data_IF_045868377868
#
_entry.id   IF_045868377868
#
_cell.length_a   1.000
_cell.length_b   1.000
_cell.length_c   1.000
_cell.angle_alpha   90.00
_cell.angle_beta   90.00
_cell.angle_gamma   90.00
#
_symmetry.space_group_name_H-M   'P 1'
#
loop_
_entity.id
_entity.type
_entity.pdbx_description
1 polymer ?
#
# COMPACT_ATOMS: atom_id res chain seq x y z
N UNK A 1 2.30 38.82 -23.50
CA UNK A 1 2.43 38.12 -22.55
C UNK A 1 4.09 37.84 -22.71
N UNK A 2 4.72 38.31 -21.64
CA UNK A 2 6.21 38.21 -21.62
C UNK A 2 7.16 37.38 -21.85
N UNK A 3 7.55 36.63 -22.27
CA UNK A 3 8.66 35.37 -22.58
C UNK A 3 9.71 35.90 -21.13
N UNK A 4 10.12 35.25 -20.22
CA UNK A 4 11.77 35.80 -19.61
C UNK A 4 12.60 35.50 -20.36
N UNK A 5 13.89 36.02 -19.69
CA UNK A 5 14.98 35.84 -20.64
C UNK A 5 15.42 34.66 -20.56
N UNK A 6 16.06 33.78 -21.13
CA UNK A 6 16.58 32.48 -20.94
C UNK A 6 17.99 33.05 -19.89
N UNK A 7 17.60 32.83 -18.60
CA UNK A 7 18.68 33.26 -17.29
C UNK A 7 19.48 32.08 -17.27
N UNK A 8 20.76 32.72 -16.97
CA UNK A 8 22.03 32.01 -16.86
C UNK A 8 22.43 31.09 -15.90
N UNK A 9 20.90 30.54 -15.18
CA UNK A 9 21.41 29.45 -14.58
C UNK A 9 20.54 28.21 -14.65
N UNK A 10 19.28 28.04 -15.28
CA UNK A 10 18.62 27.10 -15.71
C UNK A 10 18.05 26.97 -16.96
N UNK A 11 18.57 25.93 -17.57
CA UNK A 11 17.58 25.70 -19.20
C UNK A 11 15.74 25.89 -18.89
N UNK A 12 15.25 26.76 -19.74
CA UNK A 12 13.60 27.05 -19.34
C UNK A 12 13.45 25.41 -20.73
N UNK A 13 12.76 24.46 -20.22
CA UNK A 13 12.59 22.79 -20.82
C UNK A 13 10.71 22.98 -21.45
N UNK A 14 10.26 23.99 -21.05
CA UNK A 14 9.39 23.86 -21.27
C UNK A 14 9.21 25.06 -22.99
N UNK A 15 9.84 25.90 -22.94
CA UNK A 15 10.60 26.55 -24.21
C UNK A 15 11.03 25.46 -25.33
N UNK A 16 12.38 24.87 -24.26
CA UNK A 16 13.01 23.65 -25.58
C UNK A 16 11.39 22.77 -26.01
N UNK A 17 11.06 22.21 -25.36
CA UNK A 17 9.69 21.40 -25.52
C UNK A 17 8.72 21.76 -26.52
N UNK A 18 8.08 22.96 -26.55
CA UNK A 18 6.83 23.56 -27.28
C UNK A 18 8.02 24.35 -28.83
N UNK A 19 9.55 24.42 -28.93
CA UNK A 19 10.30 24.53 -30.03
C UNK A 19 10.25 23.50 -30.47
N UNK A 20 10.72 22.12 -29.89
CA UNK A 20 11.00 20.53 -30.72
C UNK A 20 9.48 20.06 -31.23
N UNK A 21 8.40 20.82 -30.18
CA UNK A 21 7.40 20.32 -30.98
C UNK A 21 6.61 21.38 -32.05
N UNK A 22 7.52 22.34 -32.37
CA UNK A 22 7.21 23.04 -33.40
C UNK A 22 5.94 24.60 -33.43
N UNK A 23 5.81 24.44 -31.78
CA UNK A 23 4.63 25.53 -31.62
C UNK A 23 5.11 26.75 -31.37
N UNK A 24 6.83 27.22 -31.25
CA UNK A 24 7.64 28.08 -31.21
C UNK A 24 8.13 29.05 -32.66
N UNK A 25 7.30 30.27 -32.78
CA UNK A 25 7.75 30.95 -33.80
C UNK A 25 8.40 32.62 -33.57
N UNK A 26 9.25 33.24 -34.42
CA UNK A 26 9.68 34.18 -34.70
C UNK A 26 10.72 34.49 -33.31
N UNK A 27 10.93 35.48 -32.52
CA UNK A 27 11.93 35.73 -31.53
C UNK A 27 12.44 34.80 -30.75
N UNK A 28 11.35 33.63 -30.19
CA UNK A 28 11.12 32.95 -29.15
C UNK A 28 12.42 31.51 -29.86
N UNK A 29 11.79 31.21 -31.11
CA UNK A 29 12.59 30.41 -31.74
C UNK A 29 14.08 30.52 -32.04
N UNK A 30 14.07 32.04 -32.42
CA UNK A 30 15.53 32.34 -32.51
C UNK A 30 16.52 32.32 -31.23
N UNK A 31 15.60 32.59 -30.01
CA UNK A 31 16.68 32.60 -28.84
C UNK A 31 17.19 31.24 -28.74
N UNK A 32 16.09 30.04 -28.74
CA UNK A 32 16.07 29.11 -28.37
C UNK A 32 17.52 28.52 -29.30
N UNK A 33 17.60 28.10 -30.81
CA UNK A 33 18.31 28.04 -31.60
C UNK A 33 19.54 28.64 -31.11
N UNK A 34 19.82 30.04 -30.60
CA UNK A 34 21.10 30.29 -30.15
C UNK A 34 21.59 29.59 -29.31
N UNK A 35 20.92 29.44 -27.77
CA UNK A 35 21.24 28.87 -26.75
C UNK A 35 21.64 27.17 -26.86
N UNK A 36 20.59 26.60 -27.73
CA UNK A 36 21.38 24.91 -28.27
C UNK A 36 22.23 25.42 -28.58
N UNK A 37 22.82 26.20 -29.74
CA UNK A 37 24.37 26.18 -30.06
C UNK A 37 25.07 27.13 -28.85
N UNK A 38 24.98 27.47 -28.35
CA UNK A 38 25.79 27.86 -27.34
C UNK A 38 26.47 26.78 -26.13
N UNK A 39 25.57 26.11 -26.20
CA UNK A 39 25.43 24.86 -25.04
C UNK A 39 25.21 23.66 -26.00
N UNK A 40 26.55 23.08 -26.62
CA UNK A 40 26.56 22.07 -27.40
C UNK A 40 26.65 20.76 -26.88
N UNK A 41 26.77 20.82 -25.48
CA UNK A 41 26.52 19.31 -24.26
C UNK A 41 25.12 19.14 -24.62
N UNK A 42 24.32 20.03 -24.20
CA UNK A 42 22.64 19.79 -23.73
C UNK A 42 22.20 19.65 -25.10
N UNK A 43 22.12 20.18 -26.41
CA UNK A 43 22.04 20.06 -27.65
C UNK A 43 22.51 18.19 -28.03
N UNK A 44 23.60 18.05 -27.85
CA UNK A 44 23.75 16.55 -28.09
C UNK A 44 23.08 15.32 -26.97
N UNK A 45 22.53 15.91 -26.00
CA UNK A 45 21.81 15.28 -24.60
C UNK A 45 20.64 14.92 -25.45
N UNK A 46 19.74 16.10 -25.72
CA UNK A 46 18.31 15.96 -26.35
C UNK A 46 18.81 15.37 -28.21
N UNK A 47 19.38 15.23 -28.77
CA UNK A 47 19.42 14.40 -29.69
C UNK A 47 19.85 12.88 -29.18
N UNK A 48 20.48 12.60 -28.43
CA UNK A 48 20.79 11.41 -27.83
C UNK A 48 19.11 10.80 -27.43
N UNK A 49 18.57 12.12 -26.49
CA UNK A 49 17.50 11.70 -26.08
C UNK A 49 16.43 11.16 -27.04
N UNK A 50 16.09 11.79 -28.42
CA UNK A 50 15.17 11.39 -29.02
C UNK A 50 15.56 10.48 -30.14
N UNK A 51 16.76 10.09 -30.02
CA UNK A 51 17.12 9.13 -30.92
C UNK A 51 16.86 7.79 -30.03
N UNK A 52 17.23 7.67 -28.93
CA UNK A 52 16.52 6.89 -28.03
C UNK A 52 15.28 6.52 -27.74
N UNK A 53 14.44 7.30 -27.71
CA UNK A 53 12.89 7.60 -27.87
C UNK A 53 12.04 7.01 -29.32
N UNK A 54 13.03 7.46 -30.22
CA UNK A 54 12.30 7.31 -31.44
C UNK A 54 12.80 5.91 -32.32
N UNK A 55 14.09 5.12 -31.41
CA UNK A 55 14.69 3.64 -31.85
C UNK A 55 13.46 2.89 -31.05
N UNK A 56 12.98 3.30 -29.62
CA UNK A 56 12.36 2.53 -28.63
C UNK A 56 11.09 2.18 -28.67
N UNK A 57 10.31 3.59 -29.92
CA UNK A 57 9.14 3.80 -30.58
C UNK A 57 9.11 3.02 -31.64
N UNK A 58 10.19 3.46 -32.70
CA UNK A 58 10.06 2.09 -34.03
C UNK A 58 10.00 0.75 -33.84
N UNK A 59 10.52 0.11 -32.94
CA UNK A 59 10.34 -1.32 -32.65
C UNK A 59 9.31 -1.77 -31.72
N UNK A 60 8.63 -0.90 -31.10
CA UNK A 60 7.48 -1.35 -30.23
C UNK A 60 5.76 -0.72 -31.12
N UNK A 61 5.72 -0.20 -32.35
CA UNK A 61 4.42 0.69 -32.84
C UNK A 61 4.38 -0.79 -33.80
N UNK A 62 3.93 -1.94 -33.29
CA UNK A 62 2.87 -2.90 -34.14
C UNK A 62 1.93 -1.59 -34.74
N UNK A 63 1.44 -2.12 -36.15
CA UNK A 63 1.04 -0.98 -36.95
C UNK A 63 -0.95 -1.39 -36.16
N UNK A 64 -0.85 -1.72 -35.27
CA UNK A 64 -2.46 -1.98 -34.21
C UNK A 64 -2.32 -0.34 -33.29
N UNK A 65 -2.69 0.79 -33.93
CA UNK A 65 -3.05 1.68 -32.30
C UNK A 65 -3.37 1.43 -31.67
N UNK A 66 -3.09 0.98 -31.02
CA UNK A 66 -3.75 0.77 -29.09
C UNK A 66 -5.42 1.69 -29.31
N UNK A 67 -6.42 1.75 -29.10
CA UNK A 67 -7.32 2.18 -28.92
C UNK A 67 -7.30 3.37 -27.81
N UNK A 68 -6.51 4.35 -27.53
CA UNK A 68 -5.97 5.05 -26.49
C UNK A 68 -7.45 5.83 -26.01
N UNK A 69 -8.31 5.70 -26.32
CA UNK A 69 -9.88 6.62 -25.65
C UNK A 69 -10.16 5.50 -24.93
N UNK A 70 -10.65 3.86 -25.70
CA UNK A 70 -10.61 2.92 -24.43
C UNK A 70 -9.82 2.64 -23.89
N UNK A 71 -8.32 2.75 -23.69
CA UNK A 71 -7.51 2.37 -22.53
C UNK A 71 -7.87 3.58 -21.20
N UNK A 72 -7.92 5.14 -22.09
CA UNK A 72 -8.06 5.62 -21.13
C UNK A 72 -8.96 5.96 -20.34
N UNK A 73 -10.44 5.26 -20.81
CA UNK A 73 -11.66 5.43 -20.38
C UNK A 73 -11.55 4.19 -19.03
N UNK A 74 -10.99 2.86 -19.40
CA UNK A 74 -10.39 1.66 -18.76
C UNK A 74 -10.01 2.57 -17.48
N UNK A 75 -9.07 3.52 -17.64
CA UNK A 75 -8.11 3.89 -16.59
C UNK A 75 -8.90 4.72 -15.63
N UNK A 76 -9.49 5.70 -16.47
CA UNK A 76 -10.67 6.67 -15.47
C UNK A 76 -11.72 5.85 -14.76
N UNK A 77 -12.48 5.11 -15.73
CA UNK A 77 -13.27 3.68 -14.94
C UNK A 77 -12.58 2.97 -13.32
N UNK A 78 -11.38 2.73 -13.63
CA UNK A 78 -10.54 2.50 -12.42
C UNK A 78 -10.20 3.03 -11.56
N UNK A 79 -10.24 4.46 -11.86
CA UNK A 79 -9.44 5.46 -10.88
C UNK A 79 -10.64 5.84 -10.20
N UNK A 80 -12.03 6.09 -11.01
CA UNK A 80 -13.03 6.48 -10.08
C UNK A 80 -13.82 4.88 -9.30
N UNK A 81 -13.53 4.13 -9.16
CA UNK A 81 -13.87 2.61 -8.33
C UNK A 81 -13.73 2.94 -7.13
N UNK A 82 -12.46 3.58 -6.40
CA UNK A 82 -12.05 3.26 -5.63
C UNK A 82 -11.29 2.09 -5.61
N UNK A 83 -10.08 1.59 -4.91
CA UNK A 83 -9.14 0.60 -4.82
C UNK A 83 -10.13 -0.02 -3.53
N UNK A 84 -11.00 -0.72 -3.52
CA UNK A 84 -11.95 -1.50 -2.63
C UNK A 84 -10.79 -1.99 -1.36
N UNK A 85 -10.86 -1.45 -0.18
CA UNK A 85 -9.79 -1.14 1.05
C UNK A 85 -10.93 -2.64 2.03
N UNK A 86 -9.44 -3.74 2.24
CA UNK A 86 -10.00 -4.60 2.71
C UNK A 86 -9.55 -4.50 4.19
N UNK A 87 -11.16 -4.47 4.21
CA UNK A 87 -11.04 -4.75 6.36
C UNK A 87 -10.80 -5.67 6.48
N UNK A 88 -9.49 -6.21 7.62
CA UNK A 88 -9.26 -6.89 8.39
C UNK A 88 -10.13 -7.32 9.43
N UNK A 89 -10.93 -8.72 9.05
CA UNK A 89 -11.68 -9.04 10.03
C UNK A 89 -10.87 -10.19 11.19
N UNK A 90 -10.61 -9.70 11.96
CA UNK A 90 -9.83 -10.49 13.23
C UNK A 90 -10.73 -11.28 14.17
N UNK A 91 -11.52 -12.46 14.57
CA UNK A 91 -12.16 -12.47 15.71
C UNK A 91 -11.36 -11.98 16.69
N UNK A 92 -12.54 -11.43 17.54
CA UNK A 92 -12.12 -10.48 18.67
C UNK A 92 -12.26 -11.69 19.56
N UNK A 93 -10.52 -11.17 20.15
CA UNK A 93 -9.98 -12.07 21.12
C UNK A 93 -11.21 -12.13 22.26
N UNK A 94 -12.11 -13.43 22.73
CA UNK A 94 -12.86 -13.47 23.33
C UNK A 94 -12.02 -13.09 24.59
N UNK A 95 -11.90 -11.78 25.58
CA UNK A 95 -11.65 -11.91 26.60
C UNK A 95 -12.28 -13.15 27.83
N UNK A 96 -11.37 -13.87 27.71
CA UNK A 96 -12.19 -14.55 28.37
C UNK A 96 -11.75 -14.21 30.13
N UNK A 97 -12.61 -13.54 30.10
CA UNK A 97 -13.11 -13.03 32.17
C UNK A 97 -13.20 -14.23 32.26
N UNK A 98 -11.66 -14.76 33.06
CA UNK A 98 -11.70 -15.88 34.03
C UNK A 98 -12.46 -15.40 35.07
N UNK A 99 -13.43 -15.68 35.15
CA UNK A 99 -14.57 -15.46 36.55
C UNK A 99 -13.67 -16.01 37.89
N UNK A 100 -13.77 -14.52 38.13
CA UNK A 100 -13.98 -14.84 39.82
C UNK A 100 -14.88 -15.39 40.41
N UNK A 101 -15.47 -16.61 40.33
CA UNK A 101 -16.72 -17.44 40.64
C UNK A 101 -16.55 -18.57 41.61
N UNK A 102 -15.38 -18.73 42.11
CA UNK A 102 -15.31 -19.85 42.70
C UNK A 102 -16.01 -18.70 44.68
N UNK A 103 -17.25 -19.91 44.85
CA UNK A 103 -17.88 -19.67 45.95
C UNK A 103 -19.42 -19.35 45.46
N UNK A 104 -20.02 -20.73 44.85
CA UNK A 104 -21.37 -20.57 45.06
C UNK A 104 -22.09 -21.60 44.33
N UNK A 105 -22.35 -22.83 44.81
CA UNK A 105 -23.56 -23.90 43.73
C UNK A 105 -22.92 -25.30 44.22
N UNK A 106 -22.50 -25.32 45.33
CA UNK A 106 -22.10 -26.90 46.50
C UNK A 106 -23.32 -27.43 46.77
N UNK A 107 -24.64 -27.69 46.12
CA UNK A 107 -25.65 -27.96 46.55
C UNK A 107 -27.20 -28.06 45.22
N UNK A 108 -26.86 -29.07 44.43
CA UNK A 108 -28.01 -29.51 43.98
C UNK A 108 -27.67 -30.58 42.97
N UNK A 109 -27.22 -31.93 43.62
CA UNK A 109 -27.20 -33.43 42.75
C UNK A 109 -28.59 -33.71 43.16
N UNK A 110 -28.87 -34.03 42.21
CA UNK A 110 -30.41 -35.36 42.20
C UNK A 110 -31.67 -33.99 42.33
N UNK A 111 -32.34 -33.96 40.92
CA UNK A 111 -34.05 -34.03 40.93
C UNK A 111 -34.29 -33.70 39.28
N UNK A 112 -33.50 -33.23 38.04
CA UNK A 112 -33.67 -32.83 36.80
C UNK A 112 -33.44 -33.83 35.38
N UNK A 113 -33.36 -35.33 36.23
CA UNK A 113 -33.10 -36.10 34.92
C UNK A 113 -34.30 -36.88 34.66
N UNK A 114 -35.74 -36.34 35.08
CA UNK A 114 -36.82 -36.90 34.58
C UNK A 114 -37.72 -36.22 33.80
N UNK A 115 -37.33 -34.80 33.41
CA UNK A 115 -38.78 -33.77 32.73
C UNK A 115 -38.44 -33.69 31.10
N UNK A 116 -37.73 -33.94 30.75
CA UNK A 116 -37.19 -33.51 29.51
C UNK A 116 -36.73 -34.87 28.17
N UNK A 117 -37.40 -35.89 28.65
CA UNK A 117 -37.26 -37.27 28.04
C UNK A 117 -38.80 -36.94 27.10
N UNK A 118 -39.63 -35.96 26.82
CA UNK A 118 -40.74 -35.64 26.12
C UNK A 118 -40.23 -34.54 25.01
N UNK A 119 -39.05 -34.25 24.67
CA UNK A 119 -38.48 -33.34 23.39
C UNK A 119 -37.99 -34.45 22.58
N UNK A 120 -38.02 -35.67 22.55
CA UNK A 120 -37.91 -36.43 21.35
C UNK A 120 -39.24 -36.75 20.58
N UNK A 121 -38.89 -35.26 19.10
CA UNK A 121 -40.06 -35.37 18.25
C UNK A 121 -39.96 -34.13 17.53
N UNK A 122 -38.74 -33.92 17.09
CA UNK A 122 -38.78 -33.54 15.53
C UNK A 122 -36.86 -33.15 15.15
N UNK A 123 -36.47 -33.70 14.01
CA UNK A 123 -35.20 -33.32 13.12
C UNK A 123 -33.84 -34.15 13.95
N UNK A 124 -33.66 -35.08 13.23
CA UNK A 124 -32.57 -36.22 12.54
C UNK A 124 -31.83 -34.89 11.83
N UNK A 125 -31.01 -34.10 12.04
CA UNK A 125 -30.12 -33.86 11.04
C UNK A 125 -28.99 -33.82 11.43
N UNK A 126 -27.84 -34.72 10.69
CA UNK A 126 -26.36 -34.86 11.22
C UNK A 126 -25.92 -33.63 11.04
N UNK A 127 -25.13 -33.14 11.93
CA UNK A 127 -24.36 -32.27 12.50
C UNK A 127 -22.67 -33.71 12.50
N UNK A 128 -21.27 -33.06 11.97
CA UNK A 128 -20.67 -33.36 12.14
C UNK A 128 -19.96 -33.35 13.36
N UNK A 129 -18.88 -34.33 14.20
CA UNK A 129 -18.35 -33.48 15.24
C UNK A 129 -17.22 -32.95 14.59
N UNK A 130 -16.89 -31.35 14.20
CA UNK A 130 -15.86 -30.99 13.24
C UNK A 130 -15.39 -30.60 14.76
N UNK A 131 -14.03 -31.27 15.12
CA UNK A 131 -12.91 -31.08 15.76
C UNK A 131 -12.73 -29.64 15.88
N UNK A 132 -12.75 -28.70 16.82
CA UNK A 132 -12.48 -27.26 17.05
C UNK A 132 -11.09 -27.40 18.07
N UNK A 133 -10.39 -28.17 17.10
CA UNK A 133 -8.61 -27.68 16.84
C UNK A 133 -8.48 -26.17 17.39
N UNK A 134 -8.32 -25.92 18.26
CA UNK A 134 -7.47 -24.50 18.35
C UNK A 134 -6.68 -24.27 17.03
N UNK A 135 -6.81 -23.61 15.63
CA UNK A 135 -6.23 -23.02 15.36
C UNK A 135 -5.60 -21.62 16.04
N UNK A 136 -4.37 -22.11 16.72
CA UNK A 136 -3.72 -20.95 16.97
C UNK A 136 -3.30 -19.99 16.09
N UNK A 137 -4.00 -18.37 16.45
CA UNK A 137 -4.11 -17.31 15.49
C UNK A 137 -2.79 -17.80 14.21
N UNK A 138 -3.42 -17.81 13.35
CA UNK A 138 -2.89 -17.63 12.20
C UNK A 138 -2.26 -16.22 11.70
N UNK A 139 -1.63 -15.52 11.75
CA UNK A 139 -1.51 -13.94 11.38
C UNK A 139 -1.68 -14.06 9.89
N UNK A 140 -2.32 -13.01 9.49
CA UNK A 140 -2.93 -12.61 8.37
C UNK A 140 -1.46 -12.05 7.50
N UNK A 141 -1.35 -12.82 6.07
CA UNK A 141 -0.43 -12.29 5.18
C UNK A 141 -0.84 -11.92 3.74
N UNK A 142 -1.10 -10.40 3.45
CA UNK A 142 -1.50 -9.86 1.78
C UNK A 142 0.08 -9.91 1.56
N UNK A 143 0.05 -10.07 0.12
CA UNK A 143 1.37 -9.94 -0.73
C UNK A 143 0.57 -9.48 -2.57
N UNK A 144 0.67 -8.61 -2.62
CA UNK A 144 0.82 -7.84 -4.00
C UNK A 144 1.29 -8.21 -5.60
N UNK A 145 0.88 -8.72 -6.08
CA UNK A 145 1.34 -9.17 -7.32
C UNK A 145 2.34 -7.58 -8.23
N UNK A 146 2.98 -8.12 -9.30
CA UNK A 146 3.63 -6.80 -9.82
C UNK A 146 2.15 -5.93 -10.53
N UNK A 147 2.47 -4.68 -10.99
CA UNK A 147 1.67 -3.76 -10.94
C UNK A 147 0.32 -3.79 -10.13
N UNK A 148 -0.29 -4.14 -8.98
CA UNK A 148 -1.27 -4.34 -8.60
C UNK A 148 -0.87 -3.32 -6.99
N UNK A 149 -1.56 -2.54 -6.63
CA UNK A 149 -1.33 -1.95 -5.42
C UNK A 149 -2.39 -2.46 -4.46
N UNK A 150 -2.65 -2.61 -3.48
CA UNK A 150 -3.68 -2.91 -2.16
C UNK A 150 -4.08 -2.04 -0.87
N UNK A 151 -5.35 -1.77 -0.64
CA UNK A 151 -5.08 -0.69 0.47
C UNK A 151 -5.93 -1.76 1.49
N UNK A 152 -5.48 -1.77 2.93
CA UNK A 152 -5.55 -2.89 3.90
C UNK A 152 -5.79 -1.73 4.84
N UNK A 153 -7.67 -1.74 5.61
CA UNK A 153 -7.46 -1.23 7.26
C UNK A 153 -7.38 -2.11 8.58
N UNK A 154 -6.89 -2.04 8.93
CA UNK A 154 -6.30 -3.05 10.19
C UNK A 154 -7.06 -2.71 11.34
N UNK A 155 -7.67 -3.41 12.21
CA UNK A 155 -8.23 -3.60 13.20
C UNK A 155 -8.26 -1.93 14.15
N UNK A 156 -7.32 -1.22 14.45
CA UNK A 156 -6.72 -0.36 15.05
C UNK A 156 -7.19 0.81 14.10
N UNK A 157 -8.07 0.61 13.08
CA UNK A 157 -8.46 1.92 12.02
C UNK A 157 -6.86 2.48 11.39
N UNK A 158 -5.71 1.98 11.09
CA UNK A 158 -4.12 2.28 10.74
C UNK A 158 -4.54 1.43 9.34
N UNK A 159 -4.45 2.49 8.40
CA UNK A 159 -4.68 2.57 6.86
C UNK A 159 -2.88 1.95 6.36
N UNK A 160 -3.19 0.92 5.71
CA UNK A 160 -1.89 0.45 4.85
C UNK A 160 -2.13 0.39 3.28
N UNK A 161 -1.10 1.10 2.57
CA UNK A 161 -1.16 0.93 0.90
C UNK A 161 -0.24 -0.09 0.41
N UNK A 162 -0.02 -1.03 0.19
CA UNK A 162 0.80 -1.95 -0.26
C UNK A 162 1.26 -1.41 -1.70
N UNK A 163 2.71 -1.14 -2.04
CA UNK A 163 2.97 -1.12 -3.37
C UNK A 163 2.82 -2.26 -4.55
N UNK A 164 3.35 -2.85 -5.62
CA UNK A 164 3.53 -4.04 -6.04
C UNK A 164 4.57 -4.77 -5.81
N UNK A 165 4.45 -5.97 -6.08
CA UNK A 165 5.59 -6.54 -5.64
C UNK A 165 5.47 -6.72 -3.52
N UNK A 166 4.86 -6.74 -3.28
CA UNK A 166 5.25 -5.96 -1.52
C UNK A 166 4.06 -7.46 -0.53
N UNK A 167 4.66 -6.89 0.51
CA UNK A 167 3.79 -8.45 1.06
C UNK A 167 3.74 -7.32 2.53
N UNK A 168 2.70 -7.80 3.30
CA UNK A 168 2.35 -7.37 4.88
C UNK A 168 1.50 -8.62 5.43
N UNK A 169 3.04 -8.52 6.26
CA UNK A 169 2.39 -9.67 7.82
C UNK A 169 2.07 -8.81 8.82
N UNK A 170 0.78 -9.40 9.52
CA UNK A 170 0.32 -8.78 10.74
C UNK A 170 0.46 -9.73 11.31
N UNK A 171 0.60 -9.13 12.74
CA UNK A 171 0.85 -10.49 14.01
C UNK A 171 -0.23 -11.12 14.03
N UNK A 172 -0.57 -12.07 14.60
CA UNK A 172 -1.67 -13.07 15.13
C UNK A 172 -2.04 -12.15 16.41
N UNK A 173 -1.27 -11.57 17.23
CA UNK A 173 -1.16 -10.99 18.49
C UNK A 173 -2.19 -9.33 18.45
N UNK A 174 -2.19 -8.95 17.15
CA UNK A 174 -2.64 -7.91 17.20
C UNK A 174 -3.45 -7.16 17.51
N UNK A 175 -3.72 -6.09 17.92
CA UNK A 175 -4.84 -5.62 18.65
C UNK A 175 -5.43 -6.87 20.13
N UNK A 176 -4.69 -7.34 20.37
CA UNK A 176 -4.79 -8.35 21.73
C UNK A 176 -3.86 -7.95 22.28
N UNK A 177 -2.57 -8.09 22.15
CA UNK A 177 -1.57 -7.83 23.14
C UNK A 177 -0.24 -6.93 22.28
N UNK A 178 0.02 -6.58 21.27
CA UNK A 178 0.88 -5.71 20.30
C UNK A 178 -0.03 -5.15 19.41
N UNK A 179 0.43 -4.38 18.58
CA UNK A 179 0.25 -3.58 17.47
C UNK A 179 1.67 -3.62 16.02
N UNK A 180 1.72 -4.99 15.62
CA UNK A 180 3.33 -5.61 15.00
C UNK A 180 2.44 -5.83 13.51
N UNK A 181 3.06 -5.08 12.70
CA UNK A 181 3.25 -5.39 11.27
C UNK A 181 4.74 -5.65 10.77
N UNK A 182 4.73 -6.54 9.81
CA UNK A 182 6.11 -7.06 8.71
C UNK A 182 5.82 -6.50 7.55
N UNK A 183 6.86 -6.14 7.00
CA UNK A 183 6.59 -4.98 5.77
C UNK A 183 8.15 -5.58 4.92
N UNK A 184 7.75 -6.23 3.67
CA UNK A 184 8.54 -6.16 2.44
C UNK A 184 8.03 -5.59 1.45
N UNK A 185 9.14 -5.20 0.78
CA UNK A 185 9.01 -4.59 -0.46
C UNK A 185 8.41 -2.58 -0.44
N UNK A 186 7.72 -2.46 -0.58
CA UNK A 186 6.84 -0.82 -0.47
C UNK A 186 5.59 -0.97 0.29
N UNK A 187 5.47 -0.12 0.93
CA UNK A 187 4.37 0.22 1.66
C UNK A 187 4.00 1.75 2.39
N UNK A 188 3.14 2.51 2.43
CA UNK A 188 2.61 3.99 3.21
C UNK A 188 1.44 3.16 3.94
N UNK A 189 1.64 4.01 4.89
CA UNK A 189 1.36 3.73 6.71
C UNK A 189 0.77 5.26 6.63
N UNK A 190 -0.77 5.37 7.27
CA UNK A 190 -0.93 6.18 8.12
C UNK A 190 -1.92 5.36 9.47
N UNK A 191 -1.01 5.90 10.62
CA UNK A 191 -1.02 5.19 11.40
C UNK A 191 -1.86 5.71 12.64
N UNK A 192 -2.94 5.16 13.48
CA UNK A 192 -3.52 5.70 14.37
C UNK A 192 -2.62 5.70 15.43
N UNK A 193 -2.52 6.75 15.91
CA UNK A 193 -1.48 6.95 17.70
C UNK A 193 -2.38 6.54 18.91
N UNK A 194 -1.37 5.91 19.66
CA UNK A 194 -2.17 5.07 20.78
C UNK A 194 -0.97 4.78 21.88
N UNK A 195 -0.83 5.67 23.07
CA UNK A 195 0.59 5.48 23.43
C UNK A 195 0.35 4.63 24.41
N UNK A 196 -0.93 3.57 24.61
CA UNK A 196 -0.65 2.79 25.77
C UNK A 196 -0.35 1.33 24.91
N UNK A 197 -0.63 1.76 23.65
CA UNK A 197 -0.43 0.03 22.58
C UNK A 197 0.32 1.01 21.62
N UNK A 198 2.12 0.98 21.78
CA UNK A 198 3.00 1.83 20.39
C UNK A 198 2.71 0.33 19.22
N UNK A 199 2.75 0.89 17.57
CA UNK A 199 2.47 0.51 16.67
C UNK A 199 3.98 0.27 16.43
N UNK A 200 4.21 -1.04 16.26
CA UNK A 200 5.40 -1.40 15.51
C UNK A 200 5.50 -1.79 14.56
N UNK A 201 6.57 -1.41 13.15
CA UNK A 201 6.71 -2.10 11.74
C UNK A 201 8.20 -2.99 11.40
N UNK A 202 8.51 -3.97 11.37
CA UNK A 202 9.61 -4.41 10.83
C UNK A 202 9.27 -4.60 9.53
N UNK A 203 10.83 -4.22 8.84
CA UNK A 203 11.47 -3.92 7.96
C UNK A 203 12.60 -4.15 7.26
N UNK A 204 12.89 -5.49 6.93
CA UNK A 204 14.55 -6.15 6.91
C UNK A 204 14.58 -6.17 8.27
N UNK A 205 16.06 -5.14 8.54
CA UNK A 205 16.96 -4.77 10.13
C UNK A 205 15.95 -4.05 11.01
N UNK A 206 15.55 -2.74 10.40
CA UNK A 206 14.76 -1.91 10.93
C UNK A 206 13.46 -2.47 11.58
N UNK A 207 13.84 -1.89 12.87
CA UNK A 207 12.03 -2.12 13.48
C UNK A 207 11.87 -0.55 14.11
N UNK A 208 10.39 0.05 13.65
CA UNK A 208 10.23 1.53 13.67
C UNK A 208 8.89 1.68 14.69
N UNK A 209 8.77 2.11 15.44
CA UNK A 209 8.37 2.28 16.35
C UNK A 209 7.59 3.61 16.36
N UNK A 210 5.84 3.25 17.52
CA UNK A 210 5.35 4.84 17.65
C UNK A 210 5.32 5.71 16.75
N UNK A 211 4.97 5.58 15.36
CA UNK A 211 5.02 6.42 14.70
C UNK A 211 4.11 7.92 14.42
N UNK A 212 2.31 7.47 14.91
CA UNK A 212 1.25 8.70 15.13
C UNK A 212 1.16 9.43 13.87
N UNK A 213 2.21 8.64 12.82
CA UNK A 213 1.83 9.55 11.80
C UNK A 213 2.02 8.95 10.69
N UNK A 214 2.00 9.43 9.33
CA UNK A 214 1.96 8.89 7.72
C UNK A 214 3.52 8.89 7.18
N UNK A 215 3.60 8.01 6.76
CA UNK A 215 4.97 7.54 6.17
C UNK A 215 5.13 6.13 5.12
N UNK A 216 6.06 6.35 4.39
CA UNK A 216 6.23 5.05 3.29
C UNK A 216 7.52 4.57 4.05
N UNK A 217 7.43 3.54 4.00
CA UNK A 217 8.53 2.32 4.27
C UNK A 217 8.76 1.18 3.01
N UNK A 218 10.34 1.12 2.75
CA UNK A 218 10.53 0.64 1.44
C UNK A 218 11.99 -0.41 2.13
N UNK A 219 11.74 -1.60 1.50
CA UNK A 219 12.77 -2.12 1.61
C UNK A 219 13.29 -2.91 0.37
N UNK A 220 14.63 -3.74 0.44
CA UNK A 220 15.77 -3.59 -0.67
C UNK A 220 16.07 -2.39 -1.76
N UNK A 221 16.45 -1.45 -1.13
CA UNK A 221 16.69 -0.11 -2.31
C UNK A 221 18.09 0.02 -2.32
N UNK A 222 18.48 -0.81 -3.76
CA UNK A 222 19.69 -0.64 -4.01
C UNK A 222 20.87 -1.98 -3.11
N UNK A 223 20.27 -1.92 -2.13
CA UNK A 223 21.04 -3.39 -1.75
C UNK A 223 20.00 -4.18 -0.89
N UNK A 224 20.05 -5.19 -0.51
CA UNK A 224 19.17 -6.61 0.07
C UNK A 224 18.74 -6.31 1.38
N UNK A 225 19.68 -5.57 2.34
CA UNK A 225 18.89 -4.92 3.82
C UNK A 225 19.01 -3.25 3.69
N UNK A 226 18.64 -3.05 2.65
CA UNK A 226 18.48 -1.10 2.64
C UNK A 226 17.46 -0.86 3.14
N UNK A 227 17.14 -0.53 4.03
CA UNK A 227 15.95 0.01 4.16
C UNK A 227 15.84 1.55 3.98
N UNK A 228 14.47 2.21 3.82
CA UNK A 228 14.19 3.71 3.26
C UNK A 228 12.83 4.28 4.01
N UNK A 229 13.10 5.22 4.94
CA UNK A 229 11.35 5.23 5.78
C UNK A 229 11.64 7.23 5.43
N UNK A 230 10.21 7.20 4.95
CA UNK A 230 9.91 8.72 4.19
C UNK A 230 8.75 8.93 4.58
N UNK A 231 9.12 9.96 5.41
CA UNK A 231 7.53 10.89 6.41
C UNK A 231 7.24 11.74 5.59
N UNK A 232 5.52 11.89 5.86
CA UNK A 232 4.97 12.45 5.17
C UNK A 232 4.46 13.68 6.21
N UNK A 233 3.73 13.40 6.53
CA UNK A 233 3.28 14.25 7.98
C UNK A 233 4.25 13.49 9.66
N UNK A 234 4.09 14.55 10.63
CA UNK A 234 5.07 13.99 11.74
C UNK A 234 6.53 13.85 12.05
N UNK A 235 6.28 12.81 13.31
CA UNK A 235 7.76 12.49 13.66
C UNK A 235 7.95 11.14 13.43
N UNK A 236 9.52 10.19 13.10
CA UNK A 236 9.63 9.01 13.15
C UNK A 236 10.97 8.74 14.20
N UNK A 237 10.77 7.72 14.80
CA UNK A 237 11.67 7.01 15.90
C UNK A 237 12.05 6.02 15.33
N UNK A 238 13.57 5.99 14.75
CA UNK A 238 14.51 5.24 14.20
C UNK A 238 15.46 4.15 15.46
#
# INVERSE_FOLDING_TARGET
MTVPPLGNERPDWDAIARHRAGETVGDEARRITAWLNANPLDARMLAALDEAIGGALATNVTADTPDVEAALRSVHARMHQGTPTRVLAFPAAERSGRGMRWLAGSLAAAAAVAALAVGLGRTRSESHPGSVGARGAAGSVITTAVGVRDSVRLPDGTQVILAPASRLAVSPSFGISSREVTIHGMAWLAVHHDAATPFTVRAGDAVIRDVGTAFTVRTGDGAPDAVSVIVSEGSVEL
#
